data_IF_774224511842
#
_entry.id   IF_774224511842
#
_cell.length_a   1.000
_cell.length_b   1.000
_cell.length_c   1.000
_cell.angle_alpha   90.00
_cell.angle_beta   90.00
_cell.angle_gamma   90.00
#
_symmetry.space_group_name_H-M   'P 1'
#
loop_
_entity.id
_entity.type
_entity.pdbx_description
1 polymer ?
#
# COMPACT_ATOMS: atom_id res chain seq x y z
N UNK A 1 -38.10 38.15 -18.51
CA UNK A 1 -38.29 37.30 -17.33
C UNK A 1 -36.33 37.92 -17.23
N UNK A 2 -36.04 39.09 -16.36
CA UNK A 2 -35.18 39.07 -15.94
C UNK A 2 -34.41 38.45 -14.95
N UNK A 3 -33.82 37.04 -14.95
CA UNK A 3 -33.39 36.10 -14.12
C UNK A 3 -31.59 37.31 -13.46
N UNK A 4 -32.75 37.80 -12.31
CA UNK A 4 -31.13 38.83 -11.43
C UNK A 4 -30.10 37.22 -10.89
N UNK A 5 -29.40 36.94 -11.98
CA UNK A 5 -28.49 35.72 -11.11
C UNK A 5 -27.69 36.90 -9.70
N UNK A 6 -27.92 36.84 -8.75
CA UNK A 6 -27.54 37.51 -7.53
C UNK A 6 -26.65 36.11 -7.14
N UNK A 7 -25.24 36.47 -7.07
CA UNK A 7 -24.12 35.44 -6.89
C UNK A 7 -24.07 35.84 -5.78
N UNK A 8 -24.59 35.78 -4.59
CA UNK A 8 -24.16 35.69 -3.04
C UNK A 8 -23.26 34.70 -2.71
N UNK A 9 -22.12 35.54 -2.28
CA UNK A 9 -20.77 34.55 -2.10
C UNK A 9 -21.20 34.39 -0.44
N UNK A 10 -21.77 33.05 -0.36
CA UNK A 10 -22.02 32.58 1.33
C UNK A 10 -21.19 31.29 1.38
N UNK A 11 -20.81 31.17 2.68
CA UNK A 11 -20.05 29.89 3.04
C UNK A 11 -20.40 29.14 3.64
N UNK A 12 -22.23 29.00 3.31
CA UNK A 12 -23.02 27.85 4.16
C UNK A 12 -22.66 26.65 2.94
N UNK A 13 -22.33 26.47 2.03
CA UNK A 13 -22.33 25.97 0.91
C UNK A 13 -21.40 24.66 1.92
N UNK A 14 -19.93 25.05 2.05
CA UNK A 14 -19.08 24.56 2.92
C UNK A 14 -19.52 24.06 4.07
N UNK A 15 -20.05 24.88 5.13
CA UNK A 15 -20.92 24.52 6.20
C UNK A 15 -21.69 23.20 6.27
N UNK A 16 -22.51 23.54 5.10
CA UNK A 16 -23.48 22.63 4.91
C UNK A 16 -22.79 20.65 4.23
N UNK A 17 -21.98 20.98 3.56
CA UNK A 17 -21.34 20.10 3.13
C UNK A 17 -20.02 19.09 4.39
N UNK A 18 -19.34 19.83 5.29
CA UNK A 18 -18.48 19.50 6.59
C UNK A 18 -19.50 18.88 7.66
N UNK A 19 -20.40 19.58 7.64
CA UNK A 19 -21.52 18.91 8.75
C UNK A 19 -22.53 18.15 8.88
N UNK A 20 -23.52 18.88 7.81
CA UNK A 20 -24.39 17.83 7.10
C UNK A 20 -24.06 16.49 6.41
N UNK A 21 -23.05 16.05 5.56
CA UNK A 21 -22.84 15.15 4.44
C UNK A 21 -21.86 14.59 5.31
N UNK A 22 -21.63 14.58 6.47
CA UNK A 22 -20.23 13.91 7.04
C UNK A 22 -18.95 13.73 6.74
N UNK A 23 -18.79 14.70 5.75
CA UNK A 23 -17.29 14.70 4.89
C UNK A 23 -16.53 15.14 5.52
N UNK A 24 -16.29 15.59 7.13
CA UNK A 24 -15.31 15.21 7.66
C UNK A 24 -14.74 13.56 8.28
N UNK A 25 -15.63 13.08 8.89
CA UNK A 25 -15.54 11.81 9.09
C UNK A 25 -15.23 10.75 7.66
N UNK A 26 -15.59 11.30 6.46
CA UNK A 26 -15.17 10.59 5.07
C UNK A 26 -13.66 10.72 5.00
N UNK A 27 -13.57 11.69 5.15
CA UNK A 27 -11.63 12.14 5.06
C UNK A 27 -10.68 11.81 6.35
N UNK A 28 -11.24 11.58 7.38
CA UNK A 28 -10.79 11.34 8.46
C UNK A 28 -10.38 9.49 8.29
N UNK A 29 -11.73 9.05 7.76
CA UNK A 29 -11.59 7.65 7.12
C UNK A 29 -10.50 7.20 5.96
N UNK A 30 -10.56 7.99 4.88
CA UNK A 30 -10.04 7.76 3.90
C UNK A 30 -8.41 8.12 4.53
N UNK A 31 -7.81 8.82 5.35
CA UNK A 31 -6.45 8.96 5.91
C UNK A 31 -6.23 7.81 6.73
N UNK A 32 -7.45 6.87 7.41
CA UNK A 32 -7.10 5.71 8.10
C UNK A 32 -6.92 4.81 7.41
N UNK A 33 -7.48 4.43 5.96
CA UNK A 33 -7.69 3.75 5.37
C UNK A 33 -5.77 3.74 4.56
N UNK A 34 -5.63 5.17 4.03
CA UNK A 34 -4.64 5.19 3.38
C UNK A 34 -3.33 5.43 4.04
N UNK A 35 -2.86 6.10 5.23
CA UNK A 35 -2.12 5.84 5.86
C UNK A 35 -1.27 4.67 6.16
N UNK A 36 -1.83 3.51 6.33
CA UNK A 36 -1.47 2.44 6.80
C UNK A 36 -1.53 1.47 4.79
N UNK A 37 -1.94 1.78 4.56
CA UNK A 37 -1.84 0.99 3.19
C UNK A 37 -0.62 1.68 2.55
N UNK A 38 -0.35 2.37 3.01
CA UNK A 38 0.62 3.03 2.08
C UNK A 38 2.07 2.72 3.30
N UNK A 39 2.28 2.70 4.42
CA UNK A 39 3.49 2.26 5.26
C UNK A 39 3.13 0.81 5.21
N UNK A 40 2.67 0.13 5.32
CA UNK A 40 2.87 -1.28 5.59
C UNK A 40 3.86 -1.72 4.48
N UNK A 41 3.13 -1.76 2.91
CA UNK A 41 3.54 -2.38 1.84
C UNK A 41 5.43 -2.04 1.59
N UNK A 42 5.40 -0.42 1.91
CA UNK A 42 6.80 -0.15 1.68
C UNK A 42 7.56 -0.46 2.85
N UNK A 43 7.37 -0.56 4.10
CA UNK A 43 8.51 -0.90 5.43
C UNK A 43 8.63 -2.95 4.73
N UNK A 44 7.36 -3.44 4.57
CA UNK A 44 7.89 -5.00 3.99
C UNK A 44 9.00 -4.87 2.74
N UNK A 45 8.61 -3.92 1.88
CA UNK A 45 9.11 -3.71 0.20
C UNK A 45 10.38 -3.61 0.47
N UNK A 46 10.89 -2.41 1.68
CA UNK A 46 12.41 -2.36 1.82
C UNK A 46 13.27 -3.14 1.93
N UNK A 47 12.55 -4.13 3.15
CA UNK A 47 13.50 -5.62 3.89
C UNK A 47 13.52 -6.39 2.39
N UNK A 48 12.66 -6.17 1.63
CA UNK A 48 12.44 -7.32 0.19
C UNK A 48 13.75 -6.75 -0.53
N UNK A 49 13.58 -5.85 -0.76
CA UNK A 49 14.36 -5.17 -1.79
C UNK A 49 15.90 -5.13 -1.38
N UNK A 50 16.05 -4.67 -0.04
CA UNK A 50 17.52 -5.23 0.48
C UNK A 50 18.07 -6.32 0.17
N UNK A 51 17.27 -7.55 0.61
CA UNK A 51 17.40 -8.99 0.40
C UNK A 51 17.59 -9.22 -1.29
N UNK A 52 16.94 -8.95 -1.89
CA UNK A 52 16.94 -8.49 -3.32
C UNK A 52 18.28 -7.95 -3.61
N UNK A 53 18.67 -7.03 -3.62
CA UNK A 53 19.70 -5.96 -3.72
C UNK A 53 20.84 -6.73 -3.36
N UNK A 54 21.28 -7.05 -1.96
CA UNK A 54 22.63 -7.14 -1.28
C UNK A 54 22.93 -8.73 -0.72
N UNK A 55 21.63 -9.22 -0.40
CA UNK A 55 21.74 -10.90 0.02
C UNK A 55 21.62 -11.54 -0.93
N UNK A 56 23.07 -12.72 -1.13
CA UNK A 56 23.11 -13.85 -2.15
C UNK A 56 22.50 -15.09 -1.25
N UNK A 57 21.45 -15.73 -2.16
CA UNK A 57 20.81 -16.92 -1.55
C UNK A 57 19.98 -17.80 -2.69
N UNK A 58 19.67 -18.39 -2.87
CA UNK A 58 19.55 -19.94 -3.57
C UNK A 58 18.24 -19.43 -4.00
N UNK A 59 17.87 -19.23 -5.29
CA UNK A 59 16.92 -19.03 -6.04
C UNK A 59 15.91 -17.18 -6.23
N UNK A 60 17.03 -16.51 -5.85
CA UNK A 60 16.67 -14.94 -5.73
C UNK A 60 16.40 -14.47 -6.89
N UNK A 61 17.11 -15.02 -8.09
CA UNK A 61 16.58 -14.37 -9.27
C UNK A 61 15.23 -15.09 -9.88
N UNK A 62 14.63 -16.04 -9.32
CA UNK A 62 13.74 -16.85 -9.53
C UNK A 62 12.17 -16.22 -8.65
N UNK A 63 12.64 -16.06 -7.32
CA UNK A 63 11.79 -14.86 -6.48
C UNK A 63 11.36 -14.11 -6.92
N UNK A 64 12.84 -13.40 -7.69
CA UNK A 64 12.39 -11.78 -7.91
C UNK A 64 11.36 -11.93 -9.36
N UNK A 65 11.80 -12.57 -10.02
CA UNK A 65 10.53 -12.64 -10.80
C UNK A 65 9.66 -13.32 -10.92
N UNK A 66 9.26 -14.36 -9.83
CA UNK A 66 7.85 -13.89 -9.58
C UNK A 66 6.98 -12.76 -8.72
N UNK A 67 7.68 -11.92 -8.22
CA UNK A 67 7.46 -11.12 -7.65
C UNK A 67 7.02 -10.28 -8.98
N UNK A 68 7.87 -9.74 -9.60
CA UNK A 68 7.52 -8.96 -10.58
C UNK A 68 6.40 -9.91 -11.93
N UNK A 69 6.47 -11.04 -11.92
CA UNK A 69 5.31 -11.76 -12.68
C UNK A 69 3.99 -10.99 -11.93
N UNK A 70 3.67 -11.18 -10.87
CA UNK A 70 2.74 -10.66 -9.61
C UNK A 70 2.11 -9.14 -10.40
N UNK A 71 2.90 -8.06 -10.45
CA UNK A 71 2.30 -7.15 -11.53
C UNK A 71 1.43 -7.25 -12.54
N UNK A 72 1.49 -8.21 -13.15
CA UNK A 72 0.91 -8.77 -14.62
C UNK A 72 -0.73 -8.91 -14.29
N UNK A 73 -1.21 -9.64 -12.91
CA UNK A 73 -2.22 -10.05 -12.74
C UNK A 73 -3.47 -8.51 -12.35
N UNK A 74 -4.18 -8.19 -13.42
CA UNK A 74 -5.35 -7.23 -13.31
C UNK A 74 -5.81 -7.28 -11.97
N UNK A 75 -5.99 -6.11 -11.34
CA UNK A 75 -6.01 -5.75 -9.54
C UNK A 75 -8.05 -6.06 -9.54
N UNK A 76 -8.51 -5.92 -10.85
CA UNK A 76 -10.08 -6.41 -10.64
C UNK A 76 -10.24 -7.77 -10.78
N UNK A 77 -9.86 -8.27 -11.50
CA UNK A 77 -9.76 -10.02 -10.93
C UNK A 77 -9.65 -10.75 -10.15
N UNK A 78 -8.64 -9.77 -9.39
CA UNK A 78 -8.32 -10.37 -7.77
C UNK A 78 -8.63 -10.03 -6.83
N UNK A 79 -10.08 -9.36 -6.88
CA UNK A 79 -10.98 -8.68 -5.59
C UNK A 79 -11.98 -9.91 -4.96
N UNK A 80 -12.58 -10.57 -6.33
CA UNK A 80 -13.15 -11.49 -6.01
C UNK A 80 -12.56 -12.82 -5.08
N UNK A 81 -11.61 -13.38 -5.38
CA UNK A 81 -10.48 -14.34 -4.84
C UNK A 81 -9.70 -13.28 -3.03
N UNK A 82 -9.79 -12.89 -3.31
CA UNK A 82 -9.36 -11.87 -2.19
C UNK A 82 -10.58 -11.90 -0.88
N UNK A 83 -11.80 -11.29 -1.32
CA UNK A 83 -12.63 -11.48 -0.33
C UNK A 83 -13.18 -12.73 0.09
N UNK A 84 -13.01 -13.95 -0.69
CA UNK A 84 -13.08 -15.16 -0.74
C UNK A 84 -11.92 -15.44 0.85
N UNK A 85 -11.10 -15.13 -0.19
CA UNK A 85 -9.65 -15.36 1.23
C UNK A 85 -10.01 -14.63 2.65
N UNK A 86 -10.47 -13.95 2.49
CA UNK A 86 -10.68 -12.75 4.10
C UNK A 86 -11.71 -13.47 5.06
N UNK A 87 -12.76 -14.35 4.09
CA UNK A 87 -13.75 -14.81 4.71
C UNK A 87 -13.87 -15.95 5.20
N UNK A 88 -13.31 -16.45 4.10
CA UNK A 88 -12.72 -18.51 4.26
C UNK A 88 -11.65 -19.08 4.29
N UNK A 89 -10.21 -17.96 4.29
CA UNK A 89 -9.24 -18.38 4.47
C UNK A 89 -8.93 -19.05 3.38
N UNK A 90 -8.29 -19.93 3.23
CA UNK A 90 -7.28 -21.39 1.63
C UNK A 90 -7.01 -22.39 2.67
N UNK A 91 -8.30 -23.01 2.38
CA UNK A 91 -7.48 -25.01 2.34
C UNK A 91 -7.36 -25.20 0.78
N UNK A 92 -5.98 -25.82 0.81
CA UNK A 92 -5.59 -26.78 -0.34
C UNK A 92 -5.02 -28.38 0.10
N UNK A 93 -5.30 -29.22 -0.52
CA UNK A 93 -5.49 -30.75 -0.50
C UNK A 93 -5.93 -30.85 0.93
N UNK A 94 -6.63 -30.71 1.76
CA UNK A 94 -7.16 -30.51 3.42
C UNK A 94 -6.37 -30.03 4.16
N UNK A 95 -5.39 -29.03 4.14
CA UNK A 95 -4.39 -28.48 4.63
C UNK A 95 -4.87 -26.99 4.86
N UNK A 96 -5.12 -26.50 5.99
CA UNK A 96 -5.88 -24.86 6.04
C UNK A 96 -4.16 -24.46 5.58
N UNK A 97 -3.97 -23.13 4.75
CA UNK A 97 -3.21 -22.49 4.48
C UNK A 97 -3.27 -21.18 5.50
N UNK A 98 -4.75 -20.86 4.92
CA UNK A 98 -4.94 -19.69 6.07
C UNK A 98 -6.24 -19.46 6.83
N UNK A 99 -6.19 -19.60 7.76
CA UNK A 99 -7.46 -19.73 8.57
C UNK A 99 -8.52 -18.55 8.24
N UNK A 100 -9.86 -18.66 8.48
CA UNK A 100 -10.66 -17.58 8.57
C UNK A 100 -10.39 -16.51 8.98
N UNK A 101 -9.99 -15.04 8.52
CA UNK A 101 -9.99 -14.03 8.95
C UNK A 101 -10.96 -13.37 9.27
N UNK A 102 -12.44 -13.59 8.70
CA UNK A 102 -13.50 -12.43 8.65
C UNK A 102 -13.13 -10.95 9.07
N UNK A 103 -12.28 -10.58 8.42
CA UNK A 103 -11.85 -9.16 8.32
C UNK A 103 -12.74 -8.08 7.42
N UNK A 104 -13.77 -8.53 5.89
CA UNK A 104 -14.25 -8.47 5.20
C UNK A 104 -15.04 -7.30 5.97
N UNK A 105 -15.33 -5.98 5.52
CA UNK A 105 -16.23 -4.79 6.00
C UNK A 105 -15.18 -4.15 7.13
N UNK A 106 -14.19 -4.19 7.17
CA UNK A 106 -13.05 -3.84 8.10
C UNK A 106 -11.81 -2.79 7.47
N UNK A 107 -11.38 -1.36 7.64
CA UNK A 107 -10.10 -1.38 7.02
C UNK A 107 -8.92 -1.99 7.38
N UNK A 108 -9.00 -2.90 7.76
CA UNK A 108 -7.91 -4.07 8.16
C UNK A 108 -8.03 -5.06 6.54
N UNK A 109 -9.51 -4.74 5.74
CA UNK A 109 -8.96 -5.74 4.72
C UNK A 109 -8.80 -5.10 3.51
N UNK A 110 -8.80 -3.79 3.62
CA UNK A 110 -8.08 -2.78 2.81
C UNK A 110 -6.84 -2.66 3.10
N UNK A 111 -6.23 -2.85 4.06
CA UNK A 111 -5.19 -2.35 4.43
C UNK A 111 -4.21 -3.59 3.44
N UNK A 112 -4.70 -4.69 3.96
CA UNK A 112 -4.12 -6.04 3.28
C UNK A 112 -4.11 -6.11 1.39
N UNK A 113 -5.16 -6.04 1.40
CA UNK A 113 -5.38 -5.46 -0.33
C UNK A 113 -4.80 -4.37 -0.86
N UNK A 114 -4.58 -3.69 -0.29
CA UNK A 114 -3.52 -2.67 -1.39
C UNK A 114 -2.17 -2.81 -0.75
N UNK A 115 -2.06 -4.00 0.21
CA UNK A 115 -0.60 -4.21 0.72
C UNK A 115 -0.27 -5.02 -0.47
N UNK A 116 -1.27 -6.46 -0.62
CA UNK A 116 -1.14 -6.92 -1.83
C UNK A 116 -0.94 -6.54 -2.96
N UNK A 117 -1.51 -5.32 -3.54
CA UNK A 117 -0.92 -5.28 -4.72
C UNK A 117 0.27 -4.01 -5.13
N UNK A 118 0.19 -3.17 -3.96
CA UNK A 118 1.19 -2.28 -3.95
C UNK A 118 2.64 -3.37 -3.72
N UNK A 119 2.65 -4.20 -3.00
CA UNK A 119 3.89 -4.69 -2.67
C UNK A 119 5.39 -5.25 -3.98
N UNK A 120 4.27 -5.83 -5.03
CA UNK A 120 5.37 -6.20 -5.80
C UNK A 120 5.91 -4.72 -6.22
N UNK A 121 5.23 -3.75 -6.94
CA UNK A 121 5.55 -2.59 -7.48
C UNK A 121 6.33 -1.89 -6.54
N UNK A 122 6.60 -1.89 -5.13
CA UNK A 122 7.61 -1.34 -4.34
C UNK A 122 8.70 -2.28 -4.10
N UNK A 123 8.68 -3.44 -4.27
CA UNK A 123 9.39 -4.50 -4.22
C UNK A 123 10.61 -4.31 -5.31
N UNK A 124 9.82 -4.48 -5.94
CA UNK A 124 10.86 -3.53 -7.78
C UNK A 124 11.40 -2.34 -7.73
N UNK A 125 10.36 -1.40 -7.24
CA UNK A 125 11.20 0.04 -7.49
C UNK A 125 12.43 0.18 -6.48
N UNK A 126 11.91 -0.33 -5.26
CA UNK A 126 13.09 -0.17 -3.80
C UNK A 126 14.31 -0.80 -4.12
N UNK A 127 14.07 -2.27 -4.94
CA UNK A 127 15.41 -2.54 -5.27
C UNK A 127 16.00 -2.32 -6.25
N UNK A 128 15.25 -1.71 -7.07
CA UNK A 128 16.17 -0.67 -8.43
C UNK A 128 16.99 -0.04 -7.58
N UNK A 129 15.56 0.89 -7.13
CA UNK A 129 16.55 2.19 -6.11
C UNK A 129 18.00 2.04 -5.43
N UNK A 130 18.15 1.07 -4.64
CA UNK A 130 19.16 -0.02 -4.11
C UNK A 130 19.78 -0.83 -4.57
N UNK A 131 20.24 -0.80 -5.73
CA UNK A 131 20.84 -1.58 -6.84
C UNK A 131 22.08 -0.31 -7.45
N UNK A 132 20.93 0.40 -7.41
CA UNK A 132 21.86 2.24 -7.83
C UNK A 132 22.62 2.66 -6.66
N UNK A 133 23.01 2.16 -5.41
CA UNK A 133 23.49 2.77 -4.63
C UNK A 133 25.10 2.92 -4.20
N UNK A 134 26.12 3.35 -4.73
CA UNK A 134 27.66 3.15 -4.44
C UNK A 134 27.85 1.59 -3.67
N UNK A 135 28.40 0.58 -4.29
CA UNK A 135 28.65 -0.55 -4.02
C UNK A 135 29.60 -0.81 -3.26
N UNK A 136 30.73 0.59 -3.02
CA UNK A 136 31.55 0.82 -1.88
C UNK A 136 31.63 1.05 -0.63
N UNK A 137 30.17 1.95 -0.31
CA UNK A 137 29.72 1.87 0.84
C UNK A 137 29.10 0.71 1.58
N UNK A 138 28.28 -0.54 1.02
CA UNK A 138 27.59 -1.69 1.25
C UNK A 138 28.98 -2.69 1.86
N UNK A 139 29.98 -2.29 0.89
CA UNK A 139 31.29 -3.63 0.57
C UNK A 139 32.17 -3.21 2.28
N UNK A 140 32.37 -1.67 2.46
CA UNK A 140 33.12 -1.30 3.52
C UNK A 140 32.33 -1.62 4.70
N UNK A 141 30.85 -1.01 5.03
CA UNK A 141 30.38 -1.70 5.99
C UNK A 141 30.40 -3.75 6.57
N UNK A 142 30.53 -3.98 5.15
CA UNK A 142 30.74 -5.61 5.34
C UNK A 142 31.76 -6.08 5.82
N UNK A 143 32.83 -5.08 5.18
CA UNK A 143 34.39 -5.21 5.71
C UNK A 143 34.53 -4.67 7.12
N UNK A 144 34.21 -3.77 7.53
CA UNK A 144 33.68 -3.28 9.20
C UNK A 144 33.45 -4.21 10.08
N UNK A 145 32.92 -5.60 9.54
CA UNK A 145 32.00 -6.44 10.52
C UNK A 145 30.61 -6.05 10.65
N UNK A 146 29.68 -4.94 10.11
CA UNK A 146 28.78 -4.51 10.05
C UNK A 146 27.47 -5.82 9.99
N UNK A 147 26.51 -6.32 10.43
CA UNK A 147 25.48 -7.20 10.13
C UNK A 147 24.75 -6.84 8.71
N UNK A 148 23.97 -7.63 8.33
CA UNK A 148 23.07 -7.53 7.67
C UNK A 148 22.07 -6.15 7.81
N UNK A 149 21.40 -6.27 9.50
CA UNK A 149 20.31 -5.17 10.06
C UNK A 149 21.03 -4.33 10.06
N UNK A 150 22.12 -4.00 10.52
CA UNK A 150 23.03 -2.97 10.83
C UNK A 150 23.21 -2.17 9.63
N UNK A 151 23.58 -2.60 8.29
CA UNK A 151 23.78 -2.07 7.23
C UNK A 151 22.13 -1.72 6.56
N UNK A 152 21.86 -2.46 6.75
CA UNK A 152 20.13 -1.75 6.64
C UNK A 152 19.75 -0.51 6.87
N UNK A 153 19.81 -0.39 8.42
CA UNK A 153 19.27 0.61 9.18
C UNK A 153 19.85 1.40 8.74
N UNK A 154 21.42 1.80 9.16
CA UNK A 154 22.19 2.84 8.77
C UNK A 154 22.78 3.45 7.70
N UNK A 155 23.01 2.25 6.64
CA UNK A 155 23.34 2.54 5.29
C UNK A 155 22.01 2.63 4.19
N UNK A 156 21.67 1.52 4.14
CA UNK A 156 21.11 0.91 2.73
C UNK A 156 19.62 2.48 3.05
N UNK A 157 19.01 2.05 4.42
CA UNK A 157 17.40 2.40 4.47
C UNK A 157 17.41 4.03 3.97
N UNK A 158 18.21 4.97 4.92
CA UNK A 158 18.41 6.19 4.99
C UNK A 158 18.73 6.57 3.40
N UNK A 159 20.14 5.97 2.81
CA UNK A 159 20.97 6.19 1.84
C UNK A 159 19.41 5.89 0.44
N UNK A 160 18.23 5.37 0.55
CA UNK A 160 17.18 5.12 -0.21
C UNK A 160 15.98 5.83 0.39
N UNK A 161 16.13 6.63 1.36
CA UNK A 161 15.23 8.06 1.50
C UNK A 161 14.00 8.94 0.49
N UNK A 162 15.42 8.76 -0.57
CA UNK A 162 14.24 9.61 -1.98
C UNK A 162 13.52 8.82 -2.43
N UNK A 163 13.86 7.46 -2.96
CA UNK A 163 13.44 6.43 -3.31
C UNK A 163 11.82 5.92 -2.68
N UNK A 164 11.89 5.89 -1.30
CA UNK A 164 10.86 5.54 -0.39
C UNK A 164 9.98 6.66 -0.69
N UNK A 165 10.58 8.20 -0.61
CA UNK A 165 9.87 9.36 -0.45
C UNK A 165 8.57 9.01 -1.90
N UNK A 166 9.59 9.00 -3.08
CA UNK A 166 8.63 9.07 -4.23
C UNK A 166 7.59 7.82 -4.51
N UNK A 167 8.12 6.76 -4.06
CA UNK A 167 7.30 5.61 -3.87
C UNK A 167 6.14 5.45 -3.01
N UNK A 168 6.46 6.56 -1.86
CA UNK A 168 5.31 6.93 -1.14
C UNK A 168 4.16 7.80 -1.41
N UNK A 169 4.93 8.26 -1.82
CA UNK A 169 3.83 9.61 -2.65
C UNK A 169 3.12 8.99 -3.68
N UNK A 170 3.62 8.15 -4.27
CA UNK A 170 2.63 7.67 -5.81
C UNK A 170 1.62 6.66 -4.68
N UNK A 171 2.06 5.95 -4.02
CA UNK A 171 0.87 4.89 -3.35
C UNK A 171 -0.02 5.45 -2.29
N UNK A 172 0.50 6.53 -1.66
CA UNK A 172 -0.56 7.58 -1.28
C UNK A 172 -1.69 7.96 -1.96
N UNK A 173 -1.22 8.35 -3.12
CA UNK A 173 -2.00 9.11 -3.83
C UNK A 173 -2.91 8.12 -4.64
N UNK A 174 -2.41 6.85 -5.04
CA UNK A 174 -3.25 5.79 -5.81
C UNK A 174 -4.47 4.87 -4.82
N UNK A 175 -3.78 4.65 -3.33
CA UNK A 175 -4.75 4.61 -2.14
C UNK A 175 -5.98 5.40 -1.77
N UNK A 176 -5.29 6.37 -1.91
CA UNK A 176 -6.36 7.61 -1.24
C UNK A 176 -7.44 7.84 -2.27
N UNK A 177 -7.01 7.70 -4.04
CA UNK A 177 -8.01 8.06 -4.99
C UNK A 177 -8.87 6.88 -5.42
N UNK A 178 -8.21 5.50 -4.74
CA UNK A 178 -8.63 4.43 -5.21
C UNK A 178 -10.76 4.03 -4.43
N UNK A 179 -11.38 4.13 -5.31
CA UNK A 179 -12.94 4.06 -4.71
C UNK A 179 -13.01 2.52 -4.96
N UNK A 180 -12.68 1.59 -5.76
CA UNK A 180 -13.17 0.10 -6.34
C UNK A 180 -12.64 -0.45 -4.88
N UNK A 181 -11.46 -0.49 -4.54
CA UNK A 181 -10.85 -0.97 -3.67
C UNK A 181 -12.03 -0.97 -2.10
N UNK A 182 -11.81 0.31 -1.76
CA UNK A 182 -12.21 0.74 -0.73
C UNK A 182 -13.98 0.30 -0.90
N UNK A 183 -14.89 0.35 -1.71
CA UNK A 183 -16.32 0.09 -1.65
C UNK A 183 -16.55 -1.57 -1.84
N UNK A 184 -15.47 -2.22 -2.73
CA UNK A 184 -15.78 -3.85 -2.61
C UNK A 184 -15.18 -4.38 -1.11
N UNK A 185 -14.36 -3.51 -0.37
CA UNK A 185 -13.85 -4.13 1.19
C UNK A 185 -14.94 -3.77 2.02
N UNK A 186 -14.95 -2.67 2.42
CA UNK A 186 -15.83 -2.10 3.41
C UNK A 186 -17.40 -2.22 2.95
N UNK A 187 -17.92 -1.96 1.78
CA UNK A 187 -19.20 -1.75 1.27
C UNK A 187 -19.95 -0.17 1.63
N UNK A 188 -21.29 -0.17 1.31
CA UNK A 188 -21.81 0.78 1.32
C UNK A 188 -22.55 1.15 2.79
N UNK A 189 -21.57 1.56 3.26
CA UNK A 189 -22.04 2.11 5.05
C UNK A 189 -21.71 2.61 5.51
N UNK A 190 -22.92 3.78 6.28
CA UNK A 190 -22.05 5.17 6.11
C UNK A 190 -21.55 5.66 7.03
N UNK A 191 -20.92 4.68 8.30
CA UNK A 191 -20.06 4.91 9.03
C UNK A 191 -18.08 4.60 8.72
N UNK A 192 -18.39 3.59 7.28
CA UNK A 192 -17.31 3.54 6.63
C UNK A 192 -16.90 3.84 4.91
N UNK A 193 -17.41 5.01 5.08
CA UNK A 193 -17.67 5.91 3.70
C UNK A 193 -15.92 6.58 3.71
N UNK A 194 -15.53 6.71 2.54
CA UNK A 194 -14.26 7.07 2.47
C UNK A 194 -14.74 8.43 1.21
N UNK A 195 -13.84 9.45 0.96
CA UNK A 195 -14.37 10.65 0.01
C UNK A 195 -14.33 10.40 -1.25
N UNK A 196 -13.75 9.23 -1.46
CA UNK A 196 -14.23 9.04 -2.97
C UNK A 196 -15.21 7.61 -3.18
N UNK A 197 -15.91 7.38 -1.93
CA UNK A 197 -17.48 6.34 -2.18
C UNK A 197 -18.68 7.17 -1.94
#
# INVERSE_FOLDING_TARGET
VTGDFIREFTLENYTEIFITDNLSRSFFNSLAVTIPSTIIPITIAAFAAYAFAFIDFKGKNVAFLFVVAMMIVPLQMSLIPLIKLFSKGAVLFGITLIPELNINGTFVAVWFAHTGFGLPLATFLLRDFMMGLPKSVIESAKIDGASHLTTFFRLALPLSVAGIAAFATFQFLWVYNDFLVANVFLGIRPQNMVVTS
#
